data_IF_626877768694
#
_entry.id   IF_626877768694
#
_cell.length_a   1.000
_cell.length_b   1.000
_cell.length_c   1.000
_cell.angle_alpha   90.00
_cell.angle_beta   90.00
_cell.angle_gamma   90.00
#
_symmetry.space_group_name_H-M   'P 1'
#
loop_
_entity.id
_entity.type
_entity.pdbx_description
1 polymer ?
#
# COMPACT_ATOMS: atom_id res chain seq x y z
N UNK A 1 -19.28 -65.22 17.35
CA UNK A 1 -18.33 -64.38 18.71
C UNK A 1 -17.94 -63.40 18.69
N UNK A 2 -17.87 -62.34 17.19
CA UNK A 2 -16.71 -61.61 17.06
C UNK A 2 -17.45 -60.42 16.65
N UNK A 3 -19.00 -59.95 16.30
CA UNK A 3 -19.51 -59.25 16.15
C UNK A 3 -19.37 -57.67 17.03
N UNK A 4 -19.43 -58.11 18.10
CA UNK A 4 -19.29 -57.38 19.41
C UNK A 4 -18.05 -56.45 19.68
N UNK A 5 -16.84 -57.05 19.34
CA UNK A 5 -15.67 -56.29 19.20
C UNK A 5 -15.42 -55.47 18.19
N UNK A 6 -15.46 -55.63 17.08
CA UNK A 6 -15.95 -54.84 15.93
C UNK A 6 -16.53 -53.54 16.22
N UNK A 7 -17.82 -53.36 16.99
CA UNK A 7 -18.60 -52.31 17.61
C UNK A 7 -18.05 -51.15 18.47
N UNK A 8 -17.16 -52.53 19.03
CA UNK A 8 -16.46 -51.24 20.46
C UNK A 8 -15.39 -50.75 19.91
N UNK A 9 -14.58 -51.56 18.93
CA UNK A 9 -13.16 -50.55 18.35
C UNK A 9 -13.92 -49.17 17.42
N UNK A 10 -14.56 -49.46 16.08
CA UNK A 10 -15.30 -48.47 15.72
C UNK A 10 -15.79 -47.32 16.60
N UNK A 11 -16.60 -47.66 18.09
CA UNK A 11 -17.12 -46.12 18.73
C UNK A 11 -15.70 -46.01 19.54
N UNK A 12 -14.32 -46.71 20.30
CA UNK A 12 -13.30 -46.21 20.48
C UNK A 12 -12.59 -45.45 19.60
N UNK A 13 -12.34 -45.51 18.49
CA UNK A 13 -12.06 -45.09 17.04
C UNK A 13 -12.94 -43.77 16.81
N UNK A 14 -14.00 -43.36 17.04
CA UNK A 14 -14.98 -42.36 16.40
C UNK A 14 -14.94 -41.11 17.44
N UNK A 15 -14.72 -42.12 19.23
CA UNK A 15 -14.64 -41.23 19.92
C UNK A 15 -13.43 -40.48 20.11
N UNK A 16 -12.01 -41.36 19.44
CA UNK A 16 -10.58 -40.54 19.52
C UNK A 16 -10.85 -39.80 18.55
N UNK A 17 -11.09 -39.95 17.33
CA UNK A 17 -11.14 -39.33 16.42
C UNK A 17 -12.04 -37.46 16.47
N UNK A 18 -13.25 -37.50 17.87
CA UNK A 18 -14.09 -36.79 18.30
C UNK A 18 -12.96 -35.87 18.94
N UNK A 19 -11.81 -36.71 20.10
CA UNK A 19 -10.76 -36.10 20.80
C UNK A 19 -9.70 -35.39 19.79
N UNK A 20 -9.64 -35.41 18.79
CA UNK A 20 -8.25 -35.00 17.84
C UNK A 20 -8.96 -33.69 17.37
N UNK A 21 -10.04 -33.30 17.02
CA UNK A 21 -11.11 -32.08 16.69
C UNK A 21 -10.57 -30.80 17.92
N UNK A 22 -10.22 -30.81 18.84
CA UNK A 22 -9.93 -29.53 19.80
C UNK A 22 -8.36 -29.46 19.64
N UNK A 23 -7.79 -29.60 18.76
CA UNK A 23 -6.71 -28.06 18.14
C UNK A 23 -7.88 -26.98 18.36
N UNK A 24 -8.49 -26.58 18.84
CA UNK A 24 -8.84 -25.71 19.51
C UNK A 24 -7.65 -24.49 19.80
N UNK A 25 -6.82 -24.17 18.37
CA UNK A 25 -5.96 -22.95 18.78
C UNK A 25 -6.65 -21.60 19.71
N UNK A 26 -5.95 -21.58 20.88
CA UNK A 26 -7.01 -20.94 22.16
C UNK A 26 -7.94 -20.37 21.70
N UNK A 27 -8.71 -20.04 22.42
CA UNK A 27 -9.55 -18.57 22.65
C UNK A 27 -8.69 -17.34 23.57
N UNK A 28 -7.54 -17.51 22.86
CA UNK A 28 -6.58 -16.43 22.81
C UNK A 28 -7.46 -15.56 22.66
N UNK A 29 -8.10 -14.25 23.44
CA UNK A 29 -8.74 -12.83 23.39
C UNK A 29 -8.13 -12.14 22.20
N UNK A 30 -7.67 -11.98 20.81
CA UNK A 30 -6.92 -11.12 19.95
C UNK A 30 -7.08 -10.32 20.78
N UNK A 31 -5.46 -10.08 21.22
CA UNK A 31 -4.91 -8.82 22.03
C UNK A 31 -5.67 -7.68 20.97
N UNK A 32 -6.49 -6.05 21.72
CA UNK A 32 -6.93 -5.38 21.57
C UNK A 32 -5.87 -4.46 20.25
N UNK A 33 -4.50 -4.31 20.45
CA UNK A 33 -3.53 -3.53 20.20
C UNK A 33 -2.42 -4.80 20.20
N UNK A 34 -1.84 -5.47 18.99
CA UNK A 34 -0.62 -6.16 19.29
C UNK A 34 0.44 -5.50 18.87
N UNK A 35 1.42 -6.06 19.47
CA UNK A 35 2.60 -5.24 19.42
C UNK A 35 3.87 -5.53 18.11
N UNK A 36 3.33 -6.96 17.77
CA UNK A 36 3.80 -6.77 16.16
C UNK A 36 3.57 -6.70 15.33
N UNK A 37 4.39 -6.56 14.14
CA UNK A 37 4.26 -5.77 13.21
C UNK A 37 2.35 -6.84 11.96
N UNK A 38 3.51 -7.97 12.04
CA UNK A 38 2.40 -9.41 11.69
C UNK A 38 1.21 -9.18 12.38
N UNK A 39 0.56 -8.88 13.19
CA UNK A 39 -0.19 -9.43 14.31
C UNK A 39 -1.31 -8.21 14.15
N UNK A 40 -0.70 -6.81 13.55
CA UNK A 40 -1.33 -5.67 13.36
C UNK A 40 -1.78 -5.27 12.13
N UNK A 41 -0.73 -6.16 11.37
CA UNK A 41 -1.70 -6.37 10.06
C UNK A 41 -2.92 -7.30 10.06
N UNK A 42 -2.68 -8.10 10.57
CA UNK A 42 -3.89 -9.79 10.39
C UNK A 42 -5.14 -8.89 10.95
N UNK A 43 -5.02 -7.66 11.62
CA UNK A 43 -6.35 -7.49 12.63
C UNK A 43 -6.84 -6.79 12.03
N UNK A 44 -6.17 -5.54 11.46
CA UNK A 44 -6.53 -4.03 11.57
C UNK A 44 -7.71 -4.50 10.06
N UNK A 45 -9.03 -3.72 10.28
CA UNK A 45 -9.49 -3.77 9.16
C UNK A 45 -9.46 -2.80 8.13
N UNK A 46 -8.56 -3.47 7.30
CA UNK A 46 -7.97 -2.28 6.02
C UNK A 46 -8.74 -2.16 4.95
N UNK A 47 -9.62 -3.16 4.79
CA UNK A 47 -10.98 -3.08 3.87
C UNK A 47 -11.73 -1.57 4.34
N UNK A 48 -11.90 -2.03 5.14
CA UNK A 48 -13.08 -0.50 5.74
C UNK A 48 -12.41 0.45 5.56
N UNK A 49 -11.18 1.25 5.88
CA UNK A 49 -10.30 2.24 5.56
C UNK A 49 -10.31 2.23 4.02
N UNK A 50 -10.13 1.46 3.12
CA UNK A 50 -9.61 1.42 1.72
C UNK A 50 -10.88 1.86 1.56
N UNK A 51 -12.13 1.55 1.87
CA UNK A 51 -13.45 1.65 0.77
C UNK A 51 -14.02 3.15 1.53
N UNK A 52 -13.55 3.49 2.44
CA UNK A 52 -14.23 5.17 2.99
C UNK A 52 -12.74 5.58 2.82
N UNK A 53 -12.06 5.75 2.73
CA UNK A 53 -10.89 6.68 2.35
C UNK A 53 -11.48 7.25 0.79
N UNK A 54 -12.22 8.50 1.13
CA UNK A 54 -12.35 9.99 0.04
C UNK A 54 -10.97 9.98 -0.58
N UNK A 55 -9.82 10.12 -0.13
CA UNK A 55 -8.44 10.75 -0.18
C UNK A 55 -8.19 10.26 -1.53
N UNK A 56 -8.16 8.91 -1.60
CA UNK A 56 -7.68 8.16 -3.12
C UNK A 56 -8.08 8.59 -3.96
N UNK A 57 -9.54 8.88 -3.68
CA UNK A 57 -10.02 9.65 -5.11
C UNK A 57 -10.45 10.01 -5.58
N UNK A 58 -10.00 11.08 -5.09
CA UNK A 58 -9.85 13.06 -5.25
C UNK A 58 -8.15 13.20 -5.35
N UNK A 59 -7.24 12.55 -4.36
CA UNK A 59 -6.02 12.76 -4.34
C UNK A 59 -5.36 11.97 -5.45
N UNK A 60 -5.79 11.11 -6.44
CA UNK A 60 -5.51 10.22 -7.96
C UNK A 60 -5.89 11.29 -8.87
N UNK A 61 -7.08 12.25 -8.98
CA UNK A 61 -7.76 12.78 -9.95
C UNK A 61 -7.34 14.01 -9.97
N UNK A 62 -6.94 14.49 -8.92
CA UNK A 62 -6.00 15.80 -8.69
C UNK A 62 -4.43 15.89 -9.09
N UNK A 63 -4.04 14.88 -8.75
CA UNK A 63 -2.57 14.20 -8.72
C UNK A 63 -2.36 13.86 -10.67
N UNK A 64 -3.33 13.43 -10.99
CA UNK A 64 -3.37 13.14 -12.79
C UNK A 64 -3.63 14.10 -13.48
N UNK A 65 -4.42 15.54 -13.17
CA UNK A 65 -5.15 16.79 -13.74
C UNK A 65 -3.97 17.71 -13.26
N UNK A 66 -3.20 17.45 -12.51
CA UNK A 66 -1.88 18.69 -11.85
C UNK A 66 -0.53 18.01 -13.27
N UNK A 67 0.06 17.02 -13.37
CA UNK A 67 0.19 16.11 -13.82
C UNK A 67 0.59 16.30 -15.27
N UNK A 68 -0.80 16.61 -15.60
CA UNK A 68 -0.96 17.22 -16.83
C UNK A 68 -1.21 18.48 -17.08
N UNK A 69 -1.24 19.31 -16.34
CA UNK A 69 -1.56 20.45 -16.14
C UNK A 69 0.23 21.09 -16.59
N UNK A 70 1.43 20.50 -15.76
CA UNK A 70 2.66 20.55 -15.65
C UNK A 70 3.71 20.17 -16.94
N UNK A 71 2.78 19.15 -17.15
CA UNK A 71 3.25 18.53 -18.73
C UNK A 71 3.15 19.65 -19.74
N UNK A 72 2.03 20.00 -20.34
CA UNK A 72 1.89 21.13 -21.17
C UNK A 72 2.62 22.22 -20.78
N UNK A 73 3.07 23.03 -19.92
CA UNK A 73 3.82 23.96 -19.41
C UNK A 73 5.03 23.75 -19.26
N UNK A 74 5.53 22.37 -18.86
CA UNK A 74 6.97 21.80 -19.75
C UNK A 74 7.48 21.99 -21.08
N UNK A 75 6.38 21.48 -21.79
CA UNK A 75 6.57 21.38 -23.21
C UNK A 75 6.62 23.08 -24.02
N UNK A 76 5.81 23.77 -23.12
CA UNK A 76 6.27 25.23 -24.08
C UNK A 76 7.24 25.66 -23.45
N UNK A 77 7.61 25.44 -22.29
CA UNK A 77 8.75 26.01 -21.77
C UNK A 77 10.28 25.58 -22.00
N UNK A 78 10.06 24.37 -22.37
CA UNK A 78 11.04 23.57 -23.37
C UNK A 78 11.11 23.55 -24.94
N UNK A 79 10.11 24.68 -25.19
CA UNK A 79 10.22 24.68 -26.60
C UNK A 79 11.74 25.26 -27.19
N UNK A 80 12.10 24.73 -28.21
CA UNK A 80 13.55 25.27 -28.80
C UNK A 80 13.67 26.79 -29.80
N UNK A 81 12.30 26.97 -29.59
CA UNK A 81 12.23 28.89 -29.43
C UNK A 81 12.78 29.27 -28.39
N UNK A 82 11.96 29.01 -27.28
CA UNK A 82 11.55 29.67 -25.74
C UNK A 82 13.35 29.21 -25.23
N UNK A 83 13.83 27.93 -25.85
CA UNK A 83 15.59 27.32 -24.82
C UNK A 83 16.44 29.09 -25.40
N UNK A 84 16.80 28.93 -27.08
CA UNK A 84 17.25 30.23 -27.17
C UNK A 84 17.20 30.95 -26.98
N UNK A 85 16.17 32.04 -26.45
CA UNK A 85 15.69 33.12 -26.04
C UNK A 85 16.00 33.00 -24.30
N UNK A 86 16.17 32.00 -23.84
CA UNK A 86 16.57 31.76 -22.67
C UNK A 86 18.03 31.52 -22.90
N UNK A 87 18.70 30.97 -23.61
CA UNK A 87 20.42 30.84 -23.80
C UNK A 87 20.71 32.32 -23.63
N UNK A 88 20.23 33.14 -24.85
CA UNK A 88 20.26 34.55 -24.99
C UNK A 88 20.53 35.59 -23.55
N UNK A 89 19.45 35.84 -22.85
CA UNK A 89 19.28 36.19 -21.95
C UNK A 89 20.55 35.81 -20.94
N UNK A 90 20.86 34.55 -20.72
CA UNK A 90 21.70 33.89 -19.64
C UNK A 90 23.24 34.53 -19.93
N UNK A 91 23.31 34.46 -21.23
CA UNK A 91 24.53 34.99 -22.04
C UNK A 91 25.13 36.67 -21.48
N UNK A 92 23.71 37.26 -21.85
CA UNK A 92 23.92 38.76 -21.25
C UNK A 92 24.01 39.08 -20.09
N UNK A 93 23.32 37.90 -19.02
CA UNK A 93 23.44 38.00 -17.40
C UNK A 93 24.38 38.01 -17.25
N UNK A 94 25.41 36.62 -17.45
CA UNK A 94 26.68 36.41 -17.46
C UNK A 94 27.65 37.17 -17.77
N UNK A 95 27.66 38.28 -18.73
CA UNK A 95 28.31 38.88 -19.46
C UNK A 95 28.08 40.23 -18.34
N UNK A 96 27.01 41.20 -17.88
CA UNK A 96 26.68 41.60 -17.18
C UNK A 96 27.36 41.60 -15.69
N UNK A 97 27.45 40.48 -15.42
CA UNK A 97 27.80 39.92 -13.87
C UNK A 97 29.02 39.54 -14.27
N UNK A 98 29.92 39.40 -15.35
CA UNK A 98 31.40 39.79 -15.64
C UNK A 98 31.70 40.99 -15.02
N UNK A 99 31.23 41.92 -15.86
CA UNK A 99 31.21 43.54 -15.64
C UNK A 99 31.41 43.74 -14.52
N UNK A 100 30.22 43.96 -13.53
CA UNK A 100 30.53 43.58 -11.98
C UNK A 100 30.99 43.41 -11.25
N UNK A 101 31.62 42.32 -11.48
CA UNK A 101 32.84 41.71 -10.77
C UNK A 101 34.52 42.17 -10.78
N UNK A 102 34.22 42.95 -11.61
CA UNK A 102 35.71 43.50 -11.82
C UNK A 102 35.86 44.89 -10.88
#
# INVERSE_FOLDING_TARGET
MFQGARAIVTRALVLQAGRQASTSSGNSRRMVYPYTWTAKISQFPYKFHYDNIWFFRYFILGYLASVYVYWRIQRLACSPANYKAWMARREKEAAEHAEHHH
#
